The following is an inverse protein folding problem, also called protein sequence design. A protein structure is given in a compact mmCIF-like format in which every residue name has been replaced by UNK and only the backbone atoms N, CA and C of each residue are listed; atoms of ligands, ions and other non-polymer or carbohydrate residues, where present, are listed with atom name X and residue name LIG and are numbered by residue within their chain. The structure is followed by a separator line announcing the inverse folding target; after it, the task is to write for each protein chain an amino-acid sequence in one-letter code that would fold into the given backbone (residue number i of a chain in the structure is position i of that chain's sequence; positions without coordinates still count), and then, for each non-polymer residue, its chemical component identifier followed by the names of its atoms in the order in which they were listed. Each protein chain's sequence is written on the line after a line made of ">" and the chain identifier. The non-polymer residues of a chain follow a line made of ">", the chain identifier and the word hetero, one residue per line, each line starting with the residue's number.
data_IF_620951839310
#
_entry.id   IF_620951839310
#
_cell.length_a   1.000
_cell.length_b   1.000
_cell.length_c   1.000
_cell.angle_alpha   90.00
_cell.angle_beta   90.00
_cell.angle_gamma   90.00
#
_symmetry.space_group_name_H-M   'P 1'
#
loop_
_entity.id
_entity.type
_entity.pdbx_description
1 polymer ?
#
# COMPACT_ATOMS: atom_id res chain seq x y z
N UNK A 1 11.22 23.77 -9.24
CA UNK A 1 12.23 23.04 -9.17
C UNK A 1 12.76 22.13 -8.15
N UNK A 2 11.75 21.17 -7.45
CA UNK A 2 11.80 20.91 -6.28
C UNK A 2 12.89 19.15 -6.89
N UNK A 3 13.92 19.33 -6.85
CA UNK A 3 15.07 17.90 -7.01
C UNK A 3 14.61 17.01 -5.92
N UNK A 4 14.62 16.08 -5.98
CA UNK A 4 14.71 14.73 -5.30
C UNK A 4 15.64 14.56 -4.76
N UNK A 5 16.39 14.76 -3.16
CA UNK A 5 17.21 14.48 -2.77
C UNK A 5 18.07 13.17 -3.13
N UNK A 6 19.26 12.58 -3.72
CA UNK A 6 20.01 11.62 -2.75
C UNK A 6 19.69 10.19 -2.97
N UNK A 7 19.17 9.91 -4.47
CA UNK A 7 18.53 8.68 -5.13
C UNK A 7 20.13 8.38 -5.75
N UNK A 8 21.34 8.00 -5.24
CA UNK A 8 22.74 7.12 -5.96
C UNK A 8 22.84 6.26 -6.73
N UNK A 9 21.82 5.46 -7.87
CA UNK A 9 21.90 4.20 -8.51
C UNK A 9 23.65 3.50 -8.50
N UNK A 10 24.01 2.88 -8.04
CA UNK A 10 25.07 2.03 -8.43
C UNK A 10 24.98 0.58 -8.37
N UNK A 11 24.70 -0.12 -9.44
CA UNK A 11 24.59 -1.57 -10.11
C UNK A 11 23.81 -2.25 -9.33
N UNK A 12 22.73 -1.75 -9.27
CA UNK A 12 21.58 -2.72 -8.76
C UNK A 12 20.96 -2.69 -7.24
N UNK A 13 21.61 -1.49 -6.49
CA UNK A 13 21.37 -1.40 -5.25
C UNK A 13 21.20 -0.14 -4.82
N UNK A 14 20.13 -0.22 -4.30
CA UNK A 14 19.38 1.20 -3.83
C UNK A 14 19.82 1.27 -2.45
N UNK A 15 21.16 2.31 -2.12
CA UNK A 15 21.14 2.65 -0.65
C UNK A 15 20.54 3.42 -0.17
N UNK A 16 19.50 3.47 0.83
CA UNK A 16 18.78 4.47 1.75
C UNK A 16 18.99 4.51 2.72
N UNK A 17 18.93 5.50 4.03
CA UNK A 17 19.22 5.82 5.13
C UNK A 17 19.23 4.82 5.99
N UNK A 18 18.32 4.01 6.05
CA UNK A 18 18.28 2.45 6.78
C UNK A 18 18.48 1.13 6.22
N UNK A 19 19.18 1.35 5.12
CA UNK A 19 20.12 0.39 4.30
C UNK A 19 20.54 0.11 2.77
N UNK A 20 20.94 -1.07 2.67
CA UNK A 20 21.30 -1.30 1.44
C UNK A 20 19.87 -2.43 0.69
N UNK A 21 19.30 -1.91 -0.53
CA UNK A 21 18.14 -2.92 -0.86
C UNK A 21 18.46 -3.59 -1.93
N UNK A 22 18.16 -4.51 -2.40
CA UNK A 22 18.33 -5.08 -3.46
C UNK A 22 17.30 -4.57 -4.87
N UNK A 23 17.30 -3.86 -5.51
CA UNK A 23 16.69 -3.35 -6.92
C UNK A 23 15.45 -4.36 -7.11
N UNK A 24 15.58 -5.78 -6.99
CA UNK A 24 14.62 -6.33 -8.03
C UNK A 24 13.25 -7.27 -6.96
N UNK A 25 13.29 -6.68 -5.73
CA UNK A 25 12.13 -6.47 -5.23
C UNK A 25 11.72 -5.64 -4.69
N UNK A 26 10.36 -5.92 -5.48
CA UNK A 26 9.38 -4.88 -5.56
C UNK A 26 9.11 -4.08 -3.79
N UNK A 27 8.73 -2.81 -4.09
CA UNK A 27 9.05 -2.33 -2.36
C UNK A 27 8.10 -2.42 -2.31
N UNK A 28 7.01 -2.89 -2.52
CA UNK A 28 5.83 -2.92 -1.39
C UNK A 28 5.60 -4.00 -0.20
N UNK A 29 5.75 -3.76 0.73
CA UNK A 29 5.64 -4.96 1.93
C UNK A 29 4.03 -5.21 2.43
N UNK A 30 4.03 -6.08 2.32
CA UNK A 30 2.20 -6.50 2.41
C UNK A 30 1.91 -6.70 3.93
N UNK A 31 2.91 -6.99 4.91
CA UNK A 31 2.63 -6.99 6.27
C UNK A 31 2.51 -5.56 6.68
N UNK A 32 3.20 -4.80 6.17
CA UNK A 32 2.78 -3.11 6.58
C UNK A 32 1.33 -3.02 6.10
N UNK A 33 1.31 -3.04 5.07
CA UNK A 33 0.21 -3.09 4.41
C UNK A 33 -1.24 -3.62 5.32
N UNK A 34 -1.19 -4.60 5.82
CA UNK A 34 -1.81 -5.45 6.55
C UNK A 34 -2.08 -4.87 8.15
N UNK A 35 -1.07 -4.59 8.55
CA UNK A 35 -0.83 -3.70 9.79
C UNK A 35 -2.03 -2.20 9.43
N UNK A 36 -1.31 -1.93 8.96
CA UNK A 36 -2.21 -0.03 7.96
C UNK A 36 -3.94 -0.59 8.22
N UNK A 37 -4.38 -1.65 7.17
CA UNK A 37 -5.55 -2.31 7.34
C UNK A 37 -6.33 -2.31 8.25
N UNK A 38 -5.48 -2.98 9.45
CA UNK A 38 -6.11 -3.57 10.91
C UNK A 38 -6.47 -2.41 11.95
N UNK A 39 -5.26 -1.46 11.77
CA UNK A 39 -5.54 0.11 12.08
C UNK A 39 -6.79 0.53 11.94
N UNK A 40 -6.68 1.06 10.47
CA UNK A 40 -7.64 1.48 10.08
C UNK A 40 -9.37 0.81 10.50
N UNK A 41 -9.19 -0.21 10.35
CA UNK A 41 -10.27 -1.17 11.12
C UNK A 41 -11.14 -0.97 12.52
N UNK A 42 -9.72 -0.24 13.38
CA UNK A 42 -10.15 -0.16 14.72
C UNK A 42 -10.73 1.10 14.74
N UNK A 43 -10.30 2.46 13.83
CA UNK A 43 -10.38 3.57 13.94
C UNK A 43 -12.21 3.62 12.79
N UNK A 44 -12.26 3.42 12.09
CA UNK A 44 -13.36 2.95 11.28
C UNK A 44 -14.39 2.57 12.20
N UNK A 45 -14.37 1.23 12.52
CA UNK A 45 -15.37 0.95 13.74
C UNK A 45 -15.69 2.26 15.07
N UNK A 46 -14.56 2.62 15.84
CA UNK A 46 -14.94 4.00 16.54
C UNK A 46 -16.16 4.98 16.38
N UNK A 47 -15.64 4.99 14.70
CA UNK A 47 -16.58 6.45 14.36
C UNK A 47 -17.32 5.85 13.46
N UNK A 48 -18.04 4.95 13.48
CA UNK A 48 -18.93 4.00 12.70
C UNK A 48 -18.94 4.48 11.23
N UNK A 49 -17.49 4.77 10.64
CA UNK A 49 -17.61 5.10 9.29
C UNK A 49 -17.40 4.40 8.50
N UNK A 50 -17.54 4.85 7.17
CA UNK A 50 -17.31 3.96 6.46
C UNK A 50 -15.90 4.03 4.87
N UNK A 51 -15.18 3.10 4.62
CA UNK A 51 -13.86 3.27 3.98
C UNK A 51 -14.04 3.42 2.68
N UNK A 52 -13.49 5.18 1.99
CA UNK A 52 -13.67 5.02 0.51
C UNK A 52 -11.76 5.24 0.21
N UNK A 53 -11.58 3.94 -0.57
CA UNK A 53 -10.10 3.88 -1.11
C UNK A 53 -10.33 3.80 -2.97
N UNK A 54 -8.85 4.52 -3.48
CA UNK A 54 -8.99 3.89 -4.69
C UNK A 54 -8.15 2.58 -4.63
N UNK A 55 -8.21 1.96 -6.28
CA UNK A 55 -8.06 0.37 -6.37
C UNK A 55 -6.06 0.89 -6.10
N UNK A 56 -5.61 0.26 -4.69
CA UNK A 56 -4.27 0.78 -4.39
C UNK A 56 -3.29 -0.77 -4.96
N UNK A 57 -1.93 -0.44 -4.92
CA UNK A 57 -0.82 -1.36 -5.38
C UNK A 57 -0.61 -2.04 -6.22
N UNK A 58 -1.36 -1.29 -7.25
CA UNK A 58 -0.99 -0.76 -8.92
C UNK A 58 0.00 0.23 -9.10
N UNK A 59 1.27 0.31 -9.25
CA UNK A 59 1.86 1.43 -9.50
C UNK A 59 3.35 1.13 -9.72
N UNK A 60 4.39 1.94 -9.19
CA UNK A 60 5.57 1.85 -9.52
C UNK A 60 6.71 0.92 -8.54
N UNK A 61 5.31 0.44 -7.25
CA UNK A 61 5.78 -0.57 -6.56
C UNK A 61 5.42 -1.30 -6.07
N UNK A 62 5.11 -1.94 -7.42
CA UNK A 62 4.84 -3.59 -8.37
C UNK A 62 4.36 -4.64 -7.34
N UNK A 63 3.48 -3.77 -7.01
CA UNK A 63 2.22 -4.74 -5.77
C UNK A 63 1.49 -4.78 -7.16
N UNK A 64 0.34 -6.15 -6.58
CA UNK A 64 -0.51 -6.99 -7.39
C UNK A 64 -2.16 -7.17 -6.47
N UNK A 65 -3.21 -6.45 -7.66
CA UNK A 65 -4.15 -6.36 -6.96
C UNK A 65 -4.14 -7.84 -6.31
N UNK A 66 -4.32 -8.58 -6.79
CA UNK A 66 -4.76 -10.50 -6.08
C UNK A 66 -3.80 -10.62 -4.91
N UNK A 67 -3.06 -9.71 -4.25
CA UNK A 67 -2.26 -9.86 -2.90
C UNK A 67 -3.36 -8.63 -1.97
N UNK A 68 -3.00 -7.06 -2.69
CA UNK A 68 -4.23 -6.45 -1.67
C UNK A 68 -5.47 -6.51 -1.74
N UNK A 69 -6.29 -7.44 -2.59
CA UNK A 69 -8.00 -7.46 -2.06
C UNK A 69 -7.83 -8.54 -1.00
N UNK A 70 -7.14 -9.65 -0.99
CA UNK A 70 -7.47 -10.37 0.14
C UNK A 70 -7.26 -9.45 1.13
N UNK A 71 -6.26 -9.17 1.73
CA UNK A 71 -5.68 -8.11 2.98
C UNK A 71 -7.17 -7.17 2.90
N UNK A 72 -7.44 -6.52 2.30
CA UNK A 72 -8.61 -5.77 2.86
C UNK A 72 -10.03 -6.44 3.22
N UNK A 73 -10.26 -7.71 2.60
CA UNK A 73 -11.72 -8.52 2.77
C UNK A 73 -11.21 -9.34 3.88
N UNK A 74 -10.34 -9.88 4.17
CA UNK A 74 -9.69 -10.11 5.66
C UNK A 74 -9.47 -9.49 7.32
N UNK A 75 -9.39 -7.98 6.49
CA UNK A 75 -9.46 -6.75 7.87
C UNK A 75 -10.43 -5.91 7.74
N UNK A 76 -10.84 -4.93 6.61
CA UNK A 76 -12.03 -4.09 6.70
C UNK A 76 -13.30 -4.91 6.35
N UNK A 77 -13.65 -5.93 5.87
CA UNK A 77 -14.41 -6.74 5.89
C UNK A 77 -15.13 -7.12 6.58
N UNK A 78 -13.93 -8.09 7.03
CA UNK A 78 -14.30 -9.06 8.29
C UNK A 78 -14.33 -8.32 9.73
N UNK A 79 -13.90 -7.04 9.51
CA UNK A 79 -14.69 -6.25 10.35
C UNK A 79 -15.85 -5.26 10.18
N UNK A 80 -16.56 -6.44 9.07
CA UNK A 80 -18.24 -5.20 8.85
C UNK A 80 -18.09 -3.86 8.95
N UNK A 81 -16.31 -3.42 8.11
CA UNK A 81 -16.51 -1.86 7.99
C UNK A 81 -17.30 -1.83 6.45
N UNK A 82 -18.05 -1.08 6.20
CA UNK A 82 -18.48 -0.78 4.72
C UNK A 82 -17.31 0.19 3.69
N UNK A 83 -16.89 -0.90 2.66
CA UNK A 83 -15.63 -0.55 2.68
C UNK A 83 -15.76 -0.26 0.29
N UNK A 84 -15.54 0.80 -0.19
CA UNK A 84 -15.85 1.28 -1.91
C UNK A 84 -14.36 1.47 -2.19
N UNK A 85 -14.07 0.86 -3.02
CA UNK A 85 -13.38 1.12 -3.91
C UNK A 85 -13.40 1.13 -5.69
N UNK A 86 -12.82 2.67 -5.63
CA UNK A 86 -12.85 3.26 -7.02
C UNK A 86 -11.62 2.44 -7.90
N UNK A 87 -12.08 2.21 -8.73
CA UNK A 87 -11.19 1.79 -10.22
C UNK A 87 -11.31 3.00 -11.21
N UNK A 88 -10.30 3.69 -11.25
CA UNK A 88 -10.42 4.56 -11.99
C UNK A 88 -9.22 4.37 -13.57
N UNK A 89 -9.98 4.16 -14.62
CA UNK A 89 -9.78 4.20 -15.54
C UNK A 89 -8.94 5.07 -16.54
N UNK A 90 -7.68 4.86 -16.94
CA UNK A 90 -6.92 6.03 -17.76
C UNK A 90 -7.53 6.34 -18.53
N UNK A 91 -7.65 8.23 -19.48
CA UNK A 91 -8.23 8.83 -20.11
C UNK A 91 -7.24 8.71 -21.21
#
# INVERSE_FOLDING_TARGET
>A
MVAQHGIAVRGGKVRTATGIHDTDVPPIRYDAVRECLETLTIHARELAASVHMPRIGCGVAGGTWDRIEPLITATLCAGDVPTTIYDLKPR
#
